data_IF_068712993806
#
_entry.id   IF_068712993806
#
_cell.length_a   1.000
_cell.length_b   1.000
_cell.length_c   1.000
_cell.angle_alpha   90.00
_cell.angle_beta   90.00
_cell.angle_gamma   90.00
#
_symmetry.space_group_name_H-M   'P 1'
#
loop_
_entity.id
_entity.type
_entity.pdbx_description
1 polymer ?
#
# COMPACT_ATOMS: atom_id res chain seq x y z
N UNK A 1 3.72 30.55 7.63
CA UNK A 1 4.97 31.85 7.74
C UNK A 1 4.01 32.53 6.30
N UNK A 2 3.77 33.87 6.86
CA UNK A 2 3.37 34.96 6.07
C UNK A 2 4.48 35.16 4.45
N UNK A 3 5.92 35.58 5.24
CA UNK A 3 6.89 35.72 4.14
C UNK A 3 6.94 34.30 3.07
N UNK A 4 6.68 33.00 3.32
CA UNK A 4 7.28 32.01 2.72
C UNK A 4 5.46 32.47 1.57
N UNK A 5 4.55 32.07 1.87
CA UNK A 5 2.96 32.71 1.61
C UNK A 5 3.28 33.77 0.44
N UNK A 6 3.81 35.00 0.75
CA UNK A 6 4.18 35.67 -0.11
C UNK A 6 4.84 36.29 -1.24
N UNK A 7 6.00 34.97 -1.03
CA UNK A 7 6.93 34.77 -2.12
C UNK A 7 6.39 33.55 -3.32
N UNK A 8 5.45 32.44 -2.58
CA UNK A 8 4.86 31.86 -3.17
C UNK A 8 3.69 32.31 -4.18
N UNK A 9 2.85 33.62 -3.77
CA UNK A 9 2.10 34.30 -4.66
C UNK A 9 3.07 34.99 -6.14
N UNK A 10 3.57 35.69 -5.20
CA UNK A 10 4.93 36.14 -6.40
C UNK A 10 5.24 35.75 -7.50
N UNK A 11 5.13 33.93 -7.52
CA UNK A 11 5.52 32.99 -8.96
C UNK A 11 4.34 32.45 -9.30
N UNK A 12 3.50 32.49 -8.90
CA UNK A 12 1.98 31.85 -9.00
C UNK A 12 1.68 32.01 -10.12
N UNK A 13 1.54 31.69 -11.27
CA UNK A 13 0.54 32.22 -12.67
C UNK A 13 -1.03 32.59 -11.80
N UNK A 14 -1.41 33.59 -12.51
CA UNK A 14 -2.73 34.67 -12.45
C UNK A 14 -3.79 33.69 -12.63
N UNK A 15 -4.02 32.43 -13.35
CA UNK A 15 -5.03 31.71 -13.33
C UNK A 15 -4.45 30.11 -13.57
N UNK A 16 -4.48 30.18 -11.87
CA UNK A 16 -4.01 28.67 -11.95
C UNK A 16 -4.71 27.68 -11.45
N UNK A 17 -6.42 27.63 -12.09
CA UNK A 17 -7.50 27.03 -11.23
C UNK A 17 -7.88 26.94 -13.22
N UNK A 18 -8.08 25.91 -13.84
CA UNK A 18 -8.96 26.23 -15.53
C UNK A 18 -10.49 26.58 -15.01
N UNK A 19 -11.09 26.67 -16.05
CA UNK A 19 -12.87 26.66 -15.77
C UNK A 19 -13.22 25.65 -15.81
N UNK A 20 -12.99 24.52 -16.48
CA UNK A 20 -13.07 22.99 -16.19
C UNK A 20 -13.37 22.53 -14.24
N UNK A 21 -11.98 22.98 -13.76
CA UNK A 21 -11.83 22.57 -12.92
C UNK A 21 -12.63 23.18 -11.68
N UNK A 22 -12.88 24.70 -11.78
CA UNK A 22 -13.66 25.49 -10.98
C UNK A 22 -15.14 24.80 -11.05
N UNK A 23 -16.07 24.84 -12.21
CA UNK A 23 -17.34 23.92 -12.80
C UNK A 23 -17.32 22.88 -11.79
N UNK A 24 -16.34 21.53 -12.31
CA UNK A 24 -16.39 20.35 -11.31
C UNK A 24 -16.23 20.52 -9.75
N UNK A 25 -15.65 21.62 -9.31
CA UNK A 25 -15.37 22.08 -8.43
C UNK A 25 -16.65 22.18 -7.67
N UNK A 26 -17.64 23.46 -8.31
CA UNK A 26 -18.90 23.65 -7.51
C UNK A 26 -20.00 22.50 -7.80
N UNK A 27 -19.79 21.89 -8.67
CA UNK A 27 -20.68 20.62 -9.04
C UNK A 27 -20.69 19.63 -8.18
N UNK A 28 -19.18 19.08 -7.35
CA UNK A 28 -18.99 18.49 -6.43
C UNK A 28 -19.15 18.78 -4.94
N UNK A 29 -19.31 20.15 -4.57
CA UNK A 29 -19.88 20.30 -3.55
C UNK A 29 -20.87 20.30 -3.16
N UNK A 30 -21.99 19.83 -3.92
CA UNK A 30 -23.07 19.94 -3.41
C UNK A 30 -23.09 18.20 -3.16
N UNK A 31 -22.41 17.25 -3.59
CA UNK A 31 -22.30 16.00 -2.99
C UNK A 31 -22.24 15.08 -1.84
N UNK A 32 -22.81 15.84 -0.82
CA UNK A 32 -22.61 15.64 1.06
C UNK A 32 -22.49 14.16 0.94
N UNK A 33 -23.78 13.56 0.17
CA UNK A 33 -24.15 12.30 0.38
C UNK A 33 -23.63 11.25 0.05
N UNK A 34 -22.70 11.61 -0.90
CA UNK A 34 -21.91 10.50 -1.98
C UNK A 34 -20.50 10.62 -0.71
N UNK A 35 -20.05 11.68 -1.00
CA UNK A 35 -19.13 11.60 0.21
C UNK A 35 -18.58 10.55 1.82
N UNK A 36 -20.03 11.22 2.16
CA UNK A 36 -20.37 10.64 3.42
C UNK A 36 -20.83 8.94 3.06
N UNK A 37 -21.26 8.43 2.10
CA UNK A 37 -21.40 7.02 1.60
C UNK A 37 -19.74 6.47 1.00
N UNK A 38 -19.64 7.23 0.73
CA UNK A 38 -18.09 6.46 0.06
C UNK A 38 -16.63 6.45 1.24
N UNK A 39 -17.18 7.30 2.19
CA UNK A 39 -16.25 7.59 3.62
C UNK A 39 -16.34 6.28 4.21
N UNK A 40 -17.84 5.88 4.33
CA UNK A 40 -18.37 4.62 5.10
C UNK A 40 -17.41 3.55 4.21
N UNK A 41 -18.03 3.58 2.95
CA UNK A 41 -17.76 2.51 2.17
C UNK A 41 -16.16 2.03 2.02
N UNK A 42 -15.33 3.31 2.17
CA UNK A 42 -13.90 3.15 2.49
C UNK A 42 -13.44 2.46 3.74
N UNK A 43 -13.77 3.24 5.06
CA UNK A 43 -13.91 2.75 6.26
C UNK A 43 -14.18 1.29 6.39
N UNK A 44 -15.50 0.93 6.06
CA UNK A 44 -15.26 -0.82 6.06
C UNK A 44 -14.32 -1.78 5.54
N UNK A 45 -14.30 -1.66 4.54
CA UNK A 45 -13.39 -2.16 2.92
C UNK A 45 -11.68 -1.60 3.80
N UNK A 46 -11.31 -0.45 4.20
CA UNK A 46 -10.19 -0.88 5.37
C UNK A 46 -10.09 -1.74 6.26
N UNK A 47 -11.13 -1.76 7.20
CA UNK A 47 -11.18 -2.53 8.37
C UNK A 47 -10.69 -4.15 7.80
N UNK A 48 -11.81 -4.11 7.01
CA UNK A 48 -11.34 -5.98 6.40
C UNK A 48 -9.93 -5.80 5.78
N UNK A 49 -9.28 -4.87 4.84
CA UNK A 49 -8.21 -5.43 4.57
C UNK A 49 -7.50 -5.14 5.93
N UNK A 50 -7.47 -4.57 6.61
CA UNK A 50 -6.35 -4.95 7.79
C UNK A 50 -6.41 -5.52 8.51
N UNK A 51 -7.23 -6.23 8.83
CA UNK A 51 -7.58 -7.69 9.58
C UNK A 51 -7.07 -8.92 9.00
N UNK A 52 -7.44 -8.69 7.18
CA UNK A 52 -6.80 -9.66 6.61
C UNK A 52 -5.31 -9.64 6.55
N UNK A 53 -4.60 -8.63 5.93
CA UNK A 53 -3.49 -8.64 6.37
C UNK A 53 -2.51 -8.84 7.22
N UNK A 54 -3.36 -8.64 8.62
CA UNK A 54 -2.28 -9.18 10.16
C UNK A 54 -2.75 -10.89 10.32
N UNK A 55 -3.52 -11.55 9.36
CA UNK A 55 -3.59 -12.45 9.45
C UNK A 55 -2.93 -13.15 8.76
N UNK A 56 -2.42 -12.92 7.58
CA UNK A 56 -1.35 -13.08 6.77
C UNK A 56 0.14 -13.05 7.44
N UNK A 57 -0.02 -12.53 8.49
CA UNK A 57 1.56 -12.27 9.27
C UNK A 57 1.90 -10.95 8.92
N UNK A 58 1.41 -10.59 8.54
CA UNK A 58 1.96 -8.37 8.08
C UNK A 58 1.76 -7.65 9.14
N UNK A 59 2.68 -6.60 9.23
CA UNK A 59 2.57 -5.46 10.07
C UNK A 59 2.00 -4.38 9.31
N UNK A 60 0.44 -4.26 9.94
CA UNK A 60 -0.41 -3.48 9.39
C UNK A 60 -0.29 -1.91 10.50
N UNK A 61 0.29 -0.99 10.09
CA UNK A 61 0.12 1.03 9.87
C UNK A 61 -1.43 0.86 10.19
N UNK A 62 -1.82 1.50 11.87
CA UNK A 62 -3.26 2.22 11.34
C UNK A 62 -3.23 3.25 10.56
N UNK A 63 -4.25 3.72 9.70
CA UNK A 63 -4.74 4.89 8.91
C UNK A 63 -6.04 5.22 9.34
N UNK A 64 -6.17 6.19 8.67
CA UNK A 64 -7.81 6.56 8.33
C UNK A 64 -7.83 7.52 7.07
N UNK A 65 -6.72 7.13 5.86
CA UNK A 65 -6.87 7.75 4.82
C UNK A 65 -7.54 6.42 3.51
N UNK A 66 -7.89 6.45 2.08
CA UNK A 66 -8.18 5.15 1.41
C UNK A 66 -7.08 4.86 1.06
N UNK A 67 -5.95 4.13 1.89
CA UNK A 67 -4.90 3.79 1.66
C UNK A 67 -4.62 2.91 3.19
N UNK A 68 -3.51 2.10 3.22
CA UNK A 68 -2.78 0.76 3.63
C UNK A 68 -1.63 1.26 3.81
N UNK A 69 -0.61 1.37 4.83
CA UNK A 69 0.61 0.98 4.75
C UNK A 69 0.94 -0.23 5.74
N UNK A 70 1.40 -0.62 5.16
CA UNK A 70 2.29 -2.29 6.21
C UNK A 70 3.33 -2.27 5.91
N UNK A 71 3.89 -3.17 6.44
CA UNK A 71 5.16 -3.79 6.60
C UNK A 71 5.30 -5.45 6.21
N UNK A 72 6.27 -5.65 5.69
CA UNK A 72 6.69 -7.36 4.98
C UNK A 72 8.25 -7.38 4.49
N UNK A 73 8.39 -8.47 5.72
CA UNK A 73 10.42 -9.24 4.98
C UNK A 73 10.24 -9.30 4.16
N UNK A 74 9.35 -9.89 2.75
CA UNK A 74 9.11 -10.30 1.55
C UNK A 74 9.10 -9.23 0.79
N UNK A 75 10.07 -9.90 -0.73
CA UNK A 75 9.89 -8.89 -1.42
C UNK A 75 8.54 -9.05 -2.74
N UNK A 76 7.55 -7.91 -2.20
CA UNK A 76 5.99 -8.60 -3.01
C UNK A 76 5.79 -7.66 -3.83
N UNK A 77 6.74 -6.55 -3.98
CA UNK A 77 6.12 -5.59 -5.13
C UNK A 77 6.53 -6.67 -6.59
N UNK A 78 7.91 -7.08 -6.57
CA UNK A 78 7.69 -8.02 -7.71
C UNK A 78 7.15 -9.02 -8.03
N UNK A 79 6.79 -9.52 -6.98
CA UNK A 79 5.88 -11.12 -6.82
C UNK A 79 4.83 -11.03 -7.60
N UNK A 80 4.01 -9.60 -6.85
CA UNK A 80 2.43 -9.50 -7.04
C UNK A 80 2.49 -8.24 -8.68
N UNK A 81 3.38 -7.67 -9.19
CA UNK A 81 3.39 -7.34 -10.07
C UNK A 81 3.60 -8.45 -11.78
N UNK A 82 3.60 -9.26 -11.20
CA UNK A 82 4.11 -10.33 -12.19
C UNK A 82 2.53 -11.07 -11.67
N UNK A 83 1.62 -10.67 -11.41
CA UNK A 83 0.43 -11.14 -11.13
C UNK A 83 -0.55 -10.24 -11.58
N UNK A 84 0.11 -8.58 -11.97
CA UNK A 84 -0.71 -7.83 -12.77
C UNK A 84 -1.31 -7.34 -11.72
N UNK A 85 -0.98 -7.15 -10.51
CA UNK A 85 -1.03 -6.32 -9.48
C UNK A 85 -0.53 -5.54 -9.00
N UNK A 86 -0.19 -4.10 -8.66
CA UNK A 86 0.05 -3.34 -8.67
C UNK A 86 0.46 -2.72 -7.15
N UNK A 87 1.43 -2.54 -6.24
CA UNK A 87 1.36 -1.86 -5.26
C UNK A 87 2.66 -0.58 -4.91
N UNK A 88 2.15 0.17 -3.92
CA UNK A 88 3.30 1.32 -3.86
C UNK A 88 4.18 0.27 -2.70
N UNK A 89 5.60 0.52 -3.92
CA UNK A 89 7.23 0.41 -2.55
C UNK A 89 7.29 1.63 -2.28
N UNK A 90 7.53 1.93 -0.79
CA UNK A 90 7.71 2.99 -0.08
C UNK A 90 8.64 3.11 0.71
N UNK A 91 10.19 1.99 -0.32
CA UNK A 91 11.61 1.94 0.11
C UNK A 91 12.21 3.46 0.10
N UNK A 92 11.97 4.38 -1.06
CA UNK A 92 12.21 5.50 -0.81
C UNK A 92 11.42 7.28 -0.11
N UNK A 93 10.53 6.72 0.93
CA UNK A 93 10.27 7.18 1.97
C UNK A 93 10.74 7.68 2.73
N UNK A 94 10.72 8.99 2.66
CA UNK A 94 11.58 9.58 4.21
C UNK A 94 11.21 8.54 5.44
N UNK A 95 12.14 8.24 6.37
CA UNK A 95 12.04 7.55 7.71
C UNK A 95 11.08 5.92 7.37
N UNK A 96 11.02 5.53 6.19
CA UNK A 96 10.51 3.99 5.81
C UNK A 96 12.16 3.44 4.95
N UNK A 97 12.18 2.24 4.48
CA UNK A 97 13.29 1.76 4.04
C UNK A 97 12.37 0.42 3.31
N UNK A 98 12.93 -1.08 3.39
CA UNK A 98 12.86 -1.76 2.03
C UNK A 98 11.77 -2.59 3.15
N UNK A 99 10.68 -3.18 2.21
CA UNK A 99 9.34 -3.78 3.52
C UNK A 99 8.28 -3.18 3.55
N UNK A 100 8.41 -1.79 3.17
CA UNK A 100 6.86 -1.17 3.67
C UNK A 100 6.27 -0.95 2.48
N UNK A 101 4.98 -1.25 2.32
CA UNK A 101 4.50 -1.15 1.11
C UNK A 101 2.94 -0.61 1.52
N UNK A 102 2.77 0.66 0.05
CA UNK A 102 1.46 0.69 0.52
C UNK A 102 0.56 0.80 -0.71
N UNK A 103 -0.75 0.19 -0.11
CA UNK A 103 -2.10 -0.70 -1.07
C UNK A 103 -3.32 0.91 -1.03
N UNK A 104 -4.22 1.06 -1.81
CA UNK A 104 -5.30 1.76 -1.99
C UNK A 104 -6.61 0.68 -1.41
N UNK A 105 -7.58 1.16 -0.45
CA UNK A 105 -8.46 0.56 -0.64
C UNK A 105 -9.42 0.80 -1.81
N UNK A 106 -9.50 -0.01 -2.18
CA UNK A 106 -10.08 -0.10 -3.43
C UNK A 106 -11.92 -1.01 -3.50
N UNK A 107 -12.60 -1.53 -4.17
CA UNK A 107 -13.44 -2.49 -4.31
C UNK A 107 -13.83 -3.60 -3.76
N UNK A 108 -14.65 -4.08 -2.98
CA UNK A 108 -14.71 -5.08 -2.53
C UNK A 108 -14.15 -6.56 -3.44
N UNK A 109 -14.29 -6.78 -4.74
CA UNK A 109 -13.34 -7.69 -5.51
C UNK A 109 -12.23 -7.48 -6.21
N UNK A 110 -11.93 -5.98 -6.05
CA UNK A 110 -10.56 -5.74 -6.32
C UNK A 110 -9.46 -6.40 -5.09
N UNK A 111 -10.61 -5.79 -3.82
CA UNK A 111 -9.54 -6.15 -2.44
C UNK A 111 -9.47 -7.37 -2.26
N UNK A 112 -10.69 -8.33 -2.90
CA UNK A 112 -10.54 -9.65 -2.56
C UNK A 112 -9.46 -10.38 -3.76
N UNK A 113 -9.03 -10.19 -4.91
CA UNK A 113 -8.41 -10.33 -5.97
C UNK A 113 -6.81 -10.12 -5.45
N UNK A 114 -6.97 -9.07 -4.46
CA UNK A 114 -5.44 -8.49 -4.13
C UNK A 114 -5.21 -9.31 -2.79
N UNK A 115 -5.96 -9.51 -1.88
CA UNK A 115 -5.81 -10.57 -0.68
C UNK A 115 -5.54 -11.67 -1.00
N UNK A 116 -6.22 -12.63 -2.34
CA UNK A 116 -5.59 -13.37 -2.71
C UNK A 116 -4.25 -13.82 -3.05
N UNK A 117 -3.87 -12.85 -4.35
CA UNK A 117 -2.78 -12.98 -5.07
C UNK A 117 -1.66 -12.88 -3.68
N UNK A 118 -1.88 -12.03 -2.84
CA UNK A 118 -0.89 -11.82 -1.85
C UNK A 118 -0.82 -13.35 -0.62
N UNK A 119 -2.08 -13.73 -0.50
CA UNK A 119 -2.04 -15.26 0.13
C UNK A 119 -1.11 -16.65 -0.01
N UNK A 120 -1.55 -15.59 -1.57
CA UNK A 120 -0.49 -17.15 -2.62
C UNK A 120 0.96 -16.97 -2.60
N UNK A 121 1.63 -15.33 -2.59
CA UNK A 121 2.96 -14.88 -2.66
C UNK A 121 3.30 -15.26 -1.73
N UNK A 122 2.99 -14.85 -0.21
CA UNK A 122 3.69 -15.24 1.36
C UNK A 122 3.30 -16.89 1.50
N UNK A 123 2.24 -17.78 1.08
CA UNK A 123 2.34 -19.14 0.92
C UNK A 123 3.05 -19.57 0.40
N UNK A 124 3.61 -19.52 -0.49
CA UNK A 124 4.33 -19.87 -1.56
C UNK A 124 6.11 -19.63 -0.69
N UNK A 125 6.54 -18.49 -0.46
CA UNK A 125 7.67 -18.03 0.28
C UNK A 125 7.92 -18.80 1.39
N UNK A 126 6.90 -19.33 2.35
CA UNK A 126 7.21 -20.20 3.76
C UNK A 126 7.41 -21.74 2.92
N UNK A 127 7.30 -21.91 2.27
CA UNK A 127 7.81 -23.64 1.50
C UNK A 127 9.56 -23.27 1.37
N UNK A 128 10.37 -22.41 1.13
CA UNK A 128 11.77 -22.57 -0.25
C UNK A 128 12.53 -22.50 1.84
N UNK A 129 12.37 -22.10 2.89
CA UNK A 129 13.47 -22.65 3.60
C UNK A 129 13.50 -23.51 4.79
N UNK A 130 13.00 -24.34 4.23
CA UNK A 130 12.79 -26.01 4.83
C UNK A 130 13.75 -26.82 4.27
N UNK A 131 14.17 -27.03 2.93
CA UNK A 131 14.91 -27.55 2.56
C UNK A 131 17.14 -27.44 2.24
N UNK A 132 17.19 -26.96 3.61
CA UNK A 132 18.72 -26.75 2.91
C UNK A 132 19.43 -27.12 4.88
N UNK A 133 18.99 -28.56 5.77
CA UNK A 133 20.17 -28.29 6.62
C UNK A 133 19.85 -29.64 6.87
N UNK A 134 21.01 -30.58 5.84
CA UNK A 134 21.16 -31.65 6.13
C UNK A 134 22.35 -32.24 5.10
N UNK A 135 23.92 -32.34 5.52
CA UNK A 135 24.81 -33.23 5.19
C UNK A 135 26.30 -32.62 4.60
N UNK A 136 27.27 -32.36 5.60
CA UNK A 136 28.63 -32.69 5.90
C UNK A 136 28.73 -32.99 6.68
N UNK A 137 29.21 -34.19 7.26
CA UNK A 137 30.25 -34.25 8.68
C UNK A 137 31.43 -34.63 7.61
N UNK A 138 32.99 -33.90 8.19
CA UNK A 138 34.10 -34.31 7.85
C UNK A 138 34.59 -35.17 8.37
N UNK A 139 34.49 -36.68 7.71
CA UNK A 139 35.59 -38.14 8.12
C UNK A 139 37.28 -37.70 8.54
N UNK A 140 37.01 -38.38 9.68
CA UNK A 140 38.76 -38.05 10.50
C UNK A 140 38.83 -39.42 9.35
N UNK A 141 40.11 -39.03 9.36
CA UNK A 141 41.00 -39.94 8.66
C UNK A 141 42.59 -39.90 9.33
N UNK A 142 42.84 -40.64 10.09
CA UNK A 142 44.18 -40.66 10.50
C UNK A 142 45.37 -41.40 9.61
N UNK A 143 45.71 -40.95 9.86
CA UNK A 143 48.23 -41.69 9.70
C UNK A 143 48.59 -40.55 9.84
#
# INVERSE_FOLDING_TARGET
NKGLTGRIERHRPEWNLSVFAQEAGCACAGLRDYVEKTADYVRRERRFLEKELSRLGLTVFPGQANFILFYSGLPLYGALLKRGILIRDCENFRGLGKGYYRIAVKTEEENRLFLQALGETVGNSGGEEKTDGSKQRPSSGGN
#
